data_IF_761660476994
#
_entry.id   IF_761660476994
#
_cell.length_a   1.000
_cell.length_b   1.000
_cell.length_c   1.000
_cell.angle_alpha   90.00
_cell.angle_beta   90.00
_cell.angle_gamma   90.00
#
_symmetry.space_group_name_H-M   'P 1'
#
loop_
_entity.id
_entity.type
_entity.pdbx_description
1 polymer ?
#
# COMPACT_ATOMS: atom_id res chain seq x y z
N UNK A 1 -18.71 -11.90 12.54
CA UNK A 1 -18.45 -12.20 11.14
C UNK A 1 -17.25 -13.13 10.60
N UNK A 2 -17.41 -13.68 9.90
CA UNK A 2 -16.55 -14.59 9.44
C UNK A 2 -15.84 -13.33 8.26
N UNK A 3 -14.29 -13.64 8.43
CA UNK A 3 -13.65 -12.03 7.49
C UNK A 3 -12.53 -12.93 6.92
N UNK A 4 -12.35 -12.49 5.66
CA UNK A 4 -11.26 -13.51 4.50
C UNK A 4 -10.35 -12.60 4.77
N UNK A 5 -9.04 -13.11 4.96
CA UNK A 5 -8.11 -11.52 5.23
C UNK A 5 -6.61 -12.47 4.49
N UNK A 6 -6.34 -11.72 2.96
CA UNK A 6 -5.89 -12.17 2.47
C UNK A 6 -4.01 -11.74 2.56
N UNK A 7 -2.73 -12.47 2.13
CA UNK A 7 -1.76 -11.81 3.27
C UNK A 7 -2.00 -11.34 4.90
N UNK A 8 -2.61 -12.37 5.53
CA UNK A 8 -2.62 -12.47 6.53
C UNK A 8 -1.44 -12.15 7.31
N UNK A 9 -0.08 -13.49 7.06
CA UNK A 9 0.67 -13.28 7.89
C UNK A 9 1.80 -12.21 7.46
N UNK A 10 1.42 -11.17 6.73
CA UNK A 10 2.36 -9.97 5.97
C UNK A 10 2.28 -9.07 7.54
N UNK A 11 2.73 -7.72 7.05
CA UNK A 11 3.41 -6.86 8.35
C UNK A 11 1.43 -6.22 8.58
N UNK A 12 1.35 -5.59 7.78
CA UNK A 12 -0.31 -5.26 7.94
C UNK A 12 -0.97 -6.33 8.07
N UNK A 13 -1.32 -7.05 7.64
CA UNK A 13 -1.80 -8.73 7.66
C UNK A 13 -1.88 -8.84 8.99
N UNK A 14 -0.98 -8.97 9.73
CA UNK A 14 -1.06 -9.24 11.11
C UNK A 14 -1.73 -8.63 12.29
N UNK A 15 -1.47 -7.20 12.11
CA UNK A 15 -2.18 -6.26 12.53
C UNK A 15 -3.64 -6.17 12.08
N UNK A 16 -3.89 -6.35 11.42
CA UNK A 16 -5.51 -5.98 10.92
C UNK A 16 -6.22 -7.51 11.08
N UNK A 17 -5.59 -8.60 11.09
CA UNK A 17 -6.26 -10.04 11.66
C UNK A 17 -6.61 -9.68 13.80
N UNK A 18 -5.66 -9.49 13.86
CA UNK A 18 -5.93 -8.83 15.31
C UNK A 18 -6.85 -7.96 15.74
N UNK A 19 -6.75 -7.02 15.19
CA UNK A 19 -8.09 -5.89 15.38
C UNK A 19 -9.31 -6.28 15.07
N UNK A 20 -9.51 -6.98 14.13
CA UNK A 20 -10.78 -7.89 13.49
C UNK A 20 -11.06 -8.91 15.00
N UNK A 21 -9.82 -9.94 15.19
CA UNK A 21 -10.72 -10.43 16.62
C UNK A 21 -10.98 -10.01 17.92
N UNK A 22 -10.35 -8.95 18.00
CA UNK A 22 -10.90 -8.16 19.27
C UNK A 22 -12.01 -7.03 19.44
N UNK A 23 -12.46 -6.90 17.88
CA UNK A 23 -13.73 -6.78 17.56
C UNK A 23 -14.80 -7.81 17.69
N UNK A 24 -14.07 -9.16 18.40
CA UNK A 24 -15.30 -10.26 18.19
C UNK A 24 -15.58 -10.76 16.79
N UNK A 25 -14.55 -10.65 15.27
CA UNK A 25 -14.93 -11.48 14.45
C UNK A 25 -14.06 -12.93 14.47
N UNK A 26 -14.37 -13.61 13.49
CA UNK A 26 -14.06 -14.58 13.33
C UNK A 26 -12.79 -14.52 12.20
N UNK A 27 -11.60 -14.44 11.64
CA UNK A 27 -10.60 -14.37 10.85
C UNK A 27 -10.08 -15.69 9.86
N UNK A 28 -10.50 -15.85 8.82
CA UNK A 28 -9.98 -16.93 7.96
C UNK A 28 -8.48 -16.18 7.58
N UNK A 29 -7.28 -16.33 7.94
CA UNK A 29 -6.40 -15.62 7.76
C UNK A 29 -5.59 -16.56 6.50
N UNK A 30 -5.61 -16.65 4.84
CA UNK A 30 -4.80 -17.11 4.31
C UNK A 30 -3.21 -16.24 3.51
N UNK A 31 -2.50 -17.16 3.56
CA UNK A 31 -1.10 -16.94 3.89
C UNK A 31 0.21 -17.97 2.83
N UNK A 32 1.15 -17.89 2.22
CA UNK A 32 2.04 -18.83 2.02
C UNK A 32 2.95 -19.03 3.33
N UNK A 33 2.72 -18.29 3.97
CA UNK A 33 3.44 -18.94 5.36
C UNK A 33 2.38 -18.73 6.88
N UNK A 34 3.37 -19.58 8.01
CA UNK A 34 1.73 -19.50 9.23
C UNK A 34 2.46 -18.17 9.36
N UNK A 35 1.21 -18.11 10.35
CA UNK A 35 1.16 -16.47 10.88
C UNK A 35 1.85 -17.05 12.52
N UNK A 36 2.76 -15.60 12.88
CA UNK A 36 3.92 -16.11 13.65
C UNK A 36 3.57 -15.92 14.93
N UNK A 37 2.24 -15.56 15.32
CA UNK A 37 1.20 -15.49 16.41
C UNK A 37 0.07 -15.82 16.21
N UNK A 38 -0.48 -16.97 17.22
CA UNK A 38 -1.76 -17.71 17.08
C UNK A 38 -2.73 -16.54 18.10
N UNK A 39 -3.81 -16.59 17.67
CA UNK A 39 -5.11 -16.13 18.59
C UNK A 39 -5.99 -16.85 18.36
N UNK A 40 -7.02 -17.02 19.48
CA UNK A 40 -8.20 -17.50 19.42
C UNK A 40 -9.28 -16.77 18.26
N UNK A 41 -9.88 -17.22 17.38
CA UNK A 41 -10.60 -16.48 16.51
C UNK A 41 -9.95 -16.69 15.16
N UNK A 42 -8.33 -16.65 15.37
CA UNK A 42 -7.74 -17.22 13.74
C UNK A 42 -8.35 -18.35 13.39
N UNK A 43 -8.69 -18.92 12.06
CA UNK A 43 -8.58 -19.88 11.32
C UNK A 43 -7.55 -19.95 10.04
N UNK A 44 -6.05 -20.54 10.63
CA UNK A 44 -4.96 -19.92 9.60
C UNK A 44 -5.19 -21.01 8.58
N UNK A 45 -4.88 -20.84 7.18
CA UNK A 45 -5.20 -21.10 5.61
C UNK A 45 -3.88 -21.04 5.35
N UNK A 46 -2.74 -22.17 5.11
CA UNK A 46 -1.90 -22.19 4.54
C UNK A 46 -1.52 -22.11 2.81
N UNK A 47 -1.89 -21.48 2.09
CA UNK A 47 -2.04 -22.19 0.60
C UNK A 47 -1.54 -20.87 -0.33
N UNK A 48 -1.11 -21.30 -1.88
CA UNK A 48 -0.60 -20.51 -2.60
C UNK A 48 -1.80 -19.49 -3.22
N UNK A 49 -2.21 -18.79 -3.19
CA UNK A 49 -3.23 -18.20 -4.34
C UNK A 49 -3.43 -18.26 -5.72
N UNK A 50 -2.08 -18.83 -6.12
CA UNK A 50 -2.44 -19.21 -7.46
C UNK A 50 -2.79 -20.31 -7.59
N UNK A 51 -3.06 -21.24 -6.36
CA UNK A 51 -4.00 -22.82 -6.56
C UNK A 51 -5.23 -22.53 -6.84
N UNK A 52 -5.89 -21.82 -7.62
CA UNK A 52 -7.67 -22.09 -7.25
C UNK A 52 -8.32 -22.66 -7.17
N UNK A 53 -8.07 -24.08 -7.12
CA UNK A 53 -8.68 -25.15 -6.08
C UNK A 53 -8.96 -24.64 -5.04
N UNK A 54 -7.53 -24.48 -4.61
CA UNK A 54 -7.58 -24.85 -2.93
C UNK A 54 -8.52 -23.45 -2.61
N UNK A 55 -7.82 -21.87 -3.42
CA UNK A 55 -8.81 -20.97 -3.09
C UNK A 55 -10.60 -21.37 -2.53
N UNK A 56 -11.19 -21.96 -4.18
CA UNK A 56 -12.28 -22.61 -3.89
C UNK A 56 -12.48 -23.06 -2.94
N UNK A 57 -11.38 -24.44 -2.23
CA UNK A 57 -11.72 -25.01 -1.04
C UNK A 57 -12.14 -24.13 0.47
N UNK A 58 -11.15 -23.29 0.64
CA UNK A 58 -11.29 -22.19 1.44
C UNK A 58 -13.00 -21.55 1.38
N UNK A 59 -13.68 -21.37 0.52
CA UNK A 59 -14.77 -21.03 0.47
C UNK A 59 -15.72 -22.07 0.56
N UNK A 60 -15.76 -23.19 0.38
CA UNK A 60 -16.17 -24.29 0.60
C UNK A 60 -16.44 -24.71 2.09
N UNK A 61 -15.09 -24.33 2.76
CA UNK A 61 -15.04 -25.27 4.34
C UNK A 61 -15.79 -24.24 5.48
N UNK A 62 -15.83 -22.66 4.76
CA UNK A 62 -16.30 -21.57 5.41
C UNK A 62 -16.80 -20.79 5.10
N UNK A 63 -18.25 -20.81 5.94
CA UNK A 63 -19.14 -19.45 5.47
C UNK A 63 -18.04 -18.00 5.65
N UNK A 64 -17.60 -17.55 4.38
CA UNK A 64 -16.92 -16.01 4.58
C UNK A 64 -18.33 -14.96 4.17
N UNK A 65 -18.20 -14.01 5.26
CA UNK A 65 -19.26 -13.05 5.48
C UNK A 65 -18.61 -11.45 4.32
N UNK A 66 -17.13 -11.46 4.34
CA UNK A 66 -16.69 -9.82 3.82
C UNK A 66 -15.06 -10.70 3.32
N UNK A 67 -13.99 -9.98 2.40
CA UNK A 67 -13.14 -10.21 2.37
C UNK A 67 -12.58 -8.80 2.03
N UNK A 68 -11.11 -9.36 2.73
CA UNK A 68 -10.30 -8.15 3.35
C UNK A 68 -8.85 -8.25 1.72
N UNK A 69 -8.99 -8.14 0.94
CA UNK A 69 -7.66 -8.43 0.16
C UNK A 69 -5.98 -7.16 0.02
N UNK A 70 -5.59 -8.10 0.88
CA UNK A 70 -3.79 -7.61 1.40
C UNK A 70 -2.78 -8.30 0.75
N UNK A 71 -3.01 -9.72 0.14
CA UNK A 71 -2.17 -9.73 -0.48
C UNK A 71 -1.47 -9.44 -1.90
N UNK A 72 -0.35 -8.93 -1.27
CA UNK A 72 0.37 -8.31 -2.99
C UNK A 72 1.78 -8.11 -2.73
N UNK A 73 2.73 -8.18 -3.46
CA UNK A 73 3.81 -7.96 -3.98
C UNK A 73 4.43 -6.50 -3.74
N UNK A 74 4.43 -5.52 -2.57
CA UNK A 74 4.79 -4.23 -2.44
C UNK A 74 6.12 -4.13 -1.78
N UNK A 75 7.02 -4.73 -1.20
CA UNK A 75 7.98 -4.46 -0.64
C UNK A 75 8.77 -5.18 -1.32
N UNK A 76 9.91 -4.88 -1.82
CA UNK A 76 11.36 -5.74 -2.83
C UNK A 76 12.32 -5.47 -2.36
N UNK A 77 12.52 -4.41 -0.76
CA UNK A 77 13.78 -4.16 -0.38
C UNK A 77 14.98 -5.57 -0.60
N UNK A 78 15.95 -5.99 -1.23
CA UNK A 78 16.73 -6.99 -1.20
C UNK A 78 16.43 -8.00 -1.61
N UNK A 79 15.14 -8.01 -2.63
CA UNK A 79 14.96 -8.68 -3.89
C UNK A 79 15.30 -8.25 -5.50
N UNK A 80 16.18 -9.12 -6.20
CA UNK A 80 16.47 -8.85 -7.42
C UNK A 80 15.78 -9.40 -8.65
N UNK A 81 15.79 -8.74 -9.69
CA UNK A 81 15.19 -9.14 -10.97
C UNK A 81 13.64 -9.22 -10.77
N UNK A 82 12.95 -8.54 -10.21
CA UNK A 82 11.64 -7.94 -10.05
C UNK A 82 10.88 -7.27 -11.61
N UNK A 83 10.29 -8.12 -12.57
CA UNK A 83 9.95 -7.88 -13.50
C UNK A 83 8.65 -7.38 -13.70
N UNK A 84 8.20 -7.16 -14.58
CA UNK A 84 6.69 -6.46 -14.78
C UNK A 84 6.19 -7.78 -14.62
N UNK A 85 5.97 -8.90 -15.45
CA UNK A 85 5.50 -10.12 -15.35
C UNK A 85 5.16 -10.83 -13.84
N UNK A 86 6.45 -10.66 -13.07
CA UNK A 86 6.24 -10.99 -11.79
C UNK A 86 5.15 -10.41 -10.72
N UNK A 87 5.43 -9.25 -10.77
CA UNK A 87 4.44 -8.23 -10.67
C UNK A 87 2.93 -8.12 -11.14
N UNK A 88 2.84 -8.51 -12.13
CA UNK A 88 1.39 -9.36 -12.97
C UNK A 88 1.13 -10.17 -12.75
N UNK A 89 1.65 -11.46 -12.39
CA UNK A 89 1.48 -12.45 -11.72
C UNK A 89 0.70 -12.72 -10.58
N UNK A 90 1.79 -11.72 -9.34
CA UNK A 90 1.35 -11.47 -8.24
C UNK A 90 0.16 -10.89 -7.60
N UNK A 91 0.44 -9.83 -8.08
CA UNK A 91 -0.72 -8.83 -7.86
C UNK A 91 -1.70 -8.56 -8.33
N UNK A 92 -1.95 -9.29 -9.90
CA UNK A 92 -3.30 -9.58 -10.20
C UNK A 92 -3.89 -10.79 -10.20
N UNK A 93 -3.45 -11.69 -11.01
CA UNK A 93 -3.67 -12.90 -11.23
C UNK A 93 -3.90 -13.61 -10.04
N UNK A 94 -3.46 -13.58 -9.12
CA UNK A 94 -3.89 -14.24 -7.51
C UNK A 94 -4.84 -13.02 -7.07
N UNK A 95 -5.14 -12.18 -7.61
CA UNK A 95 -6.06 -11.31 -7.05
C UNK A 95 -7.07 -11.85 -7.63
N UNK A 96 -6.84 -11.57 -9.17
CA UNK A 96 -8.62 -12.31 -9.66
C UNK A 96 -9.20 -13.70 -9.45
N UNK A 97 -8.00 -14.73 -9.17
CA UNK A 97 -8.59 -16.31 -8.36
C UNK A 97 -9.75 -15.75 -7.55
N UNK A 98 -9.05 -14.78 -6.18
CA UNK A 98 -9.79 -14.29 -5.12
C UNK A 98 -10.98 -13.81 -5.47
N UNK A 99 -10.99 -12.74 -6.37
CA UNK A 99 -12.05 -12.01 -6.46
C UNK A 99 -13.29 -12.78 -6.99
N UNK A 100 -12.69 -14.08 -7.64
CA UNK A 100 -13.78 -14.83 -8.78
C UNK A 100 -14.42 -15.25 -7.78
N UNK A 101 -13.57 -15.92 -6.75
CA UNK A 101 -14.34 -16.32 -5.78
C UNK A 101 -15.56 -15.78 -4.76
N UNK A 102 -15.01 -14.29 -4.73
CA UNK A 102 -15.98 -14.06 -3.94
C UNK A 102 -17.10 -13.57 -4.76
N UNK A 103 -16.77 -13.33 -6.00
CA UNK A 103 -17.98 -13.16 -6.81
C UNK A 103 -18.75 -14.22 -7.00
N UNK A 104 -18.42 -15.26 -6.85
CA UNK A 104 -19.14 -16.56 -6.98
C UNK A 104 -20.27 -16.66 -5.76
N UNK A 105 -19.90 -16.39 -4.52
CA UNK A 105 -20.50 -16.58 -3.35
C UNK A 105 -21.17 -15.13 -2.82
N UNK A 106 -20.96 -14.10 -3.58
CA UNK A 106 -21.47 -12.98 -3.10
C UNK A 106 -21.07 -12.22 -1.86
N UNK A 107 -19.41 -12.23 -1.75
CA UNK A 107 -18.98 -11.95 -0.88
C UNK A 107 -18.30 -10.11 -1.29
N UNK A 108 -18.68 -9.70 -0.51
CA UNK A 108 -18.23 -8.03 -0.54
C UNK A 108 -16.27 -8.37 -0.40
N UNK A 109 -16.08 -7.25 -1.37
CA UNK A 109 -13.83 -7.17 -1.27
C UNK A 109 -14.25 -6.16 -0.74
N UNK A 110 -12.95 -6.07 -0.02
CA UNK A 110 -11.90 -4.81 0.65
C UNK A 110 -10.85 -4.97 -0.43
N UNK A 111 -10.75 -3.87 -1.65
CA UNK A 111 -9.23 -4.34 -2.06
C UNK A 111 -8.49 -3.28 -1.65
N UNK A 112 -7.02 -3.48 -1.16
CA UNK A 112 -6.21 -2.67 -0.64
C UNK A 112 -5.30 -2.47 -1.96
N UNK A 113 -5.32 -0.66 -2.48
CA UNK A 113 -4.36 -0.52 -3.87
C UNK A 113 -3.80 0.68 -2.76
N UNK A 114 -3.46 1.63 -3.87
CA UNK A 114 -2.18 2.48 -3.47
C UNK A 114 -2.33 3.97 -4.51
N UNK A 115 -2.13 5.35 -4.17
CA UNK A 115 -1.36 6.35 -4.33
C UNK A 115 -0.71 6.00 -5.64
N UNK A 116 0.02 4.82 -5.42
CA UNK A 116 1.03 4.82 -6.77
C UNK A 116 0.54 4.31 -8.10
N UNK A 117 -0.89 4.24 -7.99
CA UNK A 117 -1.63 3.56 -9.27
C UNK A 117 -2.04 4.90 -9.84
N UNK A 118 -1.97 5.95 -9.24
CA UNK A 118 -2.40 7.15 -9.81
C UNK A 118 -0.98 7.98 -10.50
N UNK A 119 0.36 7.46 -9.94
CA UNK A 119 1.25 7.96 -10.90
C UNK A 119 1.49 9.18 -10.67
N UNK A 120 2.04 10.27 -12.28
CA UNK A 120 2.83 11.79 -11.69
C UNK A 120 1.57 12.77 -11.83
N UNK A 121 0.77 13.06 -10.71
CA UNK A 121 -0.53 14.28 -10.79
C UNK A 121 0.62 15.53 -10.12
N UNK A 122 0.06 16.50 -10.47
CA UNK A 122 0.72 17.73 -9.97
C UNK A 122 -0.70 18.39 -9.10
N UNK A 123 -0.53 18.06 -7.98
CA UNK A 123 -1.49 18.94 -7.45
C UNK A 123 -2.80 17.76 -6.58
N UNK A 124 -4.03 18.46 -6.73
CA UNK A 124 -4.99 17.45 -5.53
C UNK A 124 -5.32 16.57 -6.77
N UNK A 125 -5.46 15.72 -6.12
CA UNK A 125 -5.88 14.40 -6.49
C UNK A 125 -7.35 13.96 -5.55
N UNK A 126 -8.05 13.40 -6.50
CA UNK A 126 -9.42 12.74 -6.25
C UNK A 126 -9.69 11.32 -6.14
N UNK A 127 -10.46 10.58 -5.65
CA UNK A 127 -11.12 9.15 -6.21
C UNK A 127 -10.96 9.00 -7.52
N UNK A 128 -11.34 9.79 -8.21
CA UNK A 128 -12.01 10.33 -10.09
C UNK A 128 -10.63 10.03 -10.83
N UNK A 129 -9.47 10.33 -10.18
CA UNK A 129 -8.24 11.36 -10.85
C UNK A 129 -7.82 9.78 -11.63
N UNK A 130 -7.65 10.05 -13.04
CA UNK A 130 -7.42 9.22 -13.78
C UNK A 130 -5.72 8.23 -13.17
N UNK A 131 -6.23 6.91 -13.78
CA UNK A 131 -4.79 6.02 -13.29
C UNK A 131 -3.34 6.15 -14.21
N UNK A 132 -2.23 6.73 -13.83
CA UNK A 132 -1.15 6.89 -14.98
C UNK A 132 -0.13 6.26 -13.87
N UNK A 133 0.00 4.87 -13.84
CA UNK A 133 1.09 4.67 -13.00
C UNK A 133 2.51 4.48 -13.39
N UNK A 134 3.80 4.67 -12.91
CA UNK A 134 4.86 4.15 -14.11
C UNK A 134 5.73 3.40 -12.93
N UNK A 135 5.30 3.35 -11.91
CA UNK A 135 6.10 2.09 -11.13
C UNK A 135 5.52 0.68 -11.80
N UNK A 136 6.03 -0.34 -11.60
CA UNK A 136 5.51 -2.01 -11.68
C UNK A 136 4.87 -2.28 -10.64
N UNK A 137 4.72 -2.08 -9.49
CA UNK A 137 3.57 -1.80 -8.43
C UNK A 137 2.47 -1.22 -8.67
N UNK A 138 2.49 0.10 -8.86
CA UNK A 138 1.19 0.99 -9.20
C UNK A 138 0.70 0.59 -10.30
N UNK A 139 1.87 0.09 -11.65
CA UNK A 139 0.74 -0.59 -12.21
C UNK A 139 -0.42 -1.78 -12.34
N UNK A 140 0.39 -2.85 -11.77
CA UNK A 140 0.15 -3.97 -10.96
C UNK A 140 -1.51 -3.98 -9.97
N UNK A 141 -1.23 -2.83 -9.08
CA UNK A 141 -2.59 -2.10 -8.12
C UNK A 141 -3.69 -1.39 -9.13
N UNK A 142 -3.28 -1.15 -9.95
CA UNK A 142 -4.10 -0.10 -11.24
C UNK A 142 -5.06 -1.12 -11.63
N UNK A 143 -4.03 -2.24 -12.15
CA UNK A 143 -4.76 -3.21 -13.25
C UNK A 143 -5.91 -4.47 -12.25
N UNK A 144 -5.41 -4.27 -11.22
CA UNK A 144 -6.27 -5.25 -10.26
C UNK A 144 -7.03 -4.67 -9.61
N UNK A 145 -7.44 -2.99 -9.68
CA UNK A 145 -8.85 -2.09 -9.48
C UNK A 145 -9.65 -2.43 -10.00
N UNK A 146 -8.92 -2.29 -11.53
CA UNK A 146 -9.63 -2.77 -12.98
C UNK A 146 -10.72 -4.12 -12.73
N UNK A 147 -9.77 -4.99 -12.49
CA UNK A 147 -10.18 -6.41 -12.36
C UNK A 147 -11.48 -7.06 -11.49
N UNK A 148 -11.31 -6.15 -10.31
CA UNK A 148 -12.20 -6.25 -9.44
C UNK A 148 -13.51 -5.91 -9.75
N UNK A 149 -13.11 -4.40 -10.44
CA UNK A 149 -14.72 -3.77 -10.62
C UNK A 149 -15.18 -4.52 -11.82
N UNK A 150 -14.45 -5.58 -12.93
CA UNK A 150 -15.43 -6.45 -13.84
C UNK A 150 -15.59 -7.16 -12.99
N UNK A 151 -15.27 -8.26 -11.99
CA UNK A 151 -15.59 -9.53 -11.97
C UNK A 151 -16.50 -9.18 -10.52
N UNK A 152 -16.49 -8.59 -9.61
CA UNK A 152 -17.14 -8.28 -8.18
C UNK A 152 -18.45 -7.21 -8.62
N UNK A 153 -19.32 -7.64 -8.15
CA UNK A 153 -20.75 -6.67 -7.85
C UNK A 153 -20.43 -5.88 -6.76
N UNK A 154 -19.83 -5.76 -5.72
CA UNK A 154 -19.86 -5.49 -4.41
C UNK A 154 -18.61 -5.44 -3.66
N UNK A 155 -18.36 -3.97 -3.62
CA UNK A 155 -16.43 -3.95 -4.01
C UNK A 155 -16.65 -2.67 -3.02
N UNK A 156 -15.22 -2.22 -2.69
CA UNK A 156 -14.82 -0.84 -1.81
C UNK A 156 -12.80 -1.09 -2.31
N UNK A 157 -12.47 0.25 -2.83
CA UNK A 157 -11.08 -0.02 -3.01
C UNK A 157 -10.64 1.48 -1.94
N UNK A 158 -9.52 0.70 -1.83
CA UNK A 158 -8.63 1.88 -0.49
C UNK A 158 -7.40 2.12 -0.76
N UNK A 159 -7.27 3.31 -1.58
CA UNK A 159 -5.73 3.68 -2.02
C UNK A 159 -4.93 4.18 -1.19
N UNK A 160 -4.63 3.49 -0.22
CA UNK A 160 -3.31 3.78 0.92
C UNK A 160 -2.53 5.06 0.59
N UNK A 161 -2.18 5.90 0.92
CA UNK A 161 -0.88 6.91 1.37
C UNK A 161 -0.11 5.97 1.65
N UNK A 162 1.83 6.36 1.55
CA UNK A 162 2.79 5.63 1.68
C UNK A 162 2.56 5.43 3.06
N UNK A 163 2.35 4.13 3.74
CA UNK A 163 2.20 3.66 5.15
C UNK A 163 4.03 3.39 5.68
N UNK A 164 3.49 3.91 7.24
CA UNK A 164 4.91 3.67 7.64
C UNK A 164 4.54 3.79 9.21
N UNK A 165 5.79 3.34 10.30
CA UNK A 165 5.72 3.03 11.60
C UNK A 165 6.82 4.44 11.84
N UNK A 166 6.83 4.90 13.04
CA UNK A 166 7.98 5.57 13.85
C UNK A 166 9.20 4.44 13.44
N UNK A 167 9.56 3.08 13.66
CA UNK A 167 10.71 2.21 13.13
C UNK A 167 10.78 2.45 11.54
N UNK A 168 9.89 2.05 11.13
CA UNK A 168 10.12 1.76 9.52
C UNK A 168 9.50 2.99 8.50
N UNK A 169 10.04 3.56 8.32
CA UNK A 169 9.95 4.72 7.09
C UNK A 169 10.36 4.67 6.01
N UNK A 170 10.90 3.32 5.51
CA UNK A 170 10.51 2.76 4.13
C UNK A 170 11.31 4.12 3.25
N UNK A 171 10.11 4.33 1.96
CA UNK A 171 10.23 5.16 0.90
C UNK A 171 10.23 6.66 1.53
N UNK A 172 9.68 6.97 2.60
CA UNK A 172 10.00 8.17 3.56
C UNK A 172 11.30 8.48 3.76
N UNK A 173 11.86 7.80 4.23
CA UNK A 173 13.00 8.37 4.43
C UNK A 173 14.23 8.77 3.19
N UNK A 174 13.79 7.79 2.12
CA UNK A 174 14.55 8.06 0.89
C UNK A 174 14.32 9.70 0.40
N UNK A 175 13.42 10.50 1.12
CA UNK A 175 13.28 11.72 0.86
C UNK A 175 13.88 13.05 1.49
N UNK A 176 14.27 12.27 2.30
CA UNK A 176 15.53 13.33 3.41
C UNK A 176 16.04 12.66 4.52
N UNK A 177 16.81 11.58 3.75
CA UNK A 177 18.55 10.63 4.73
C UNK A 177 19.21 10.07 3.43
N UNK A 178 20.14 10.27 3.51
CA UNK A 178 21.19 9.62 2.77
C UNK A 178 22.05 8.26 3.74
N UNK A 179 21.83 7.30 3.96
CA UNK A 179 22.44 6.17 4.69
C UNK A 179 23.83 6.36 5.01
N UNK A 180 24.72 6.48 3.75
CA UNK A 180 25.73 6.90 3.54
C UNK A 180 26.02 8.18 2.67
N UNK A 181 26.59 9.30 3.79
CA UNK A 181 27.47 9.13 4.54
C UNK A 181 26.76 9.71 6.25
N UNK A 182 25.41 9.37 6.30
CA UNK A 182 24.68 9.04 7.48
C UNK A 182 23.99 10.91 7.67
N UNK A 183 24.05 11.14 6.24
CA UNK A 183 23.22 13.23 6.25
C UNK A 183 21.74 12.48 6.36
N UNK A 184 21.24 14.07 7.23
CA UNK A 184 19.90 14.35 6.51
C UNK A 184 19.89 15.35 4.96
N UNK A 185 19.04 15.27 4.57
CA UNK A 185 18.59 16.62 3.53
C UNK A 185 17.32 16.73 3.71
N UNK A 186 17.43 18.17 2.62
CA UNK A 186 15.94 18.60 2.48
C UNK A 186 16.24 19.60 1.20
N UNK A 187 15.01 19.86 0.60
CA UNK A 187 14.96 20.49 -0.67
C UNK A 187 14.15 22.11 -0.50
N UNK A 188 15.01 22.75 -1.03
CA UNK A 188 14.70 24.24 -0.26
C UNK A 188 14.12 24.67 1.32
N UNK A 189 13.08 25.19 1.69
CA UNK A 189 12.65 24.79 3.57
C UNK A 189 12.12 23.53 4.11
N UNK A 190 12.56 22.14 2.88
CA UNK A 190 11.75 21.13 3.12
C UNK A 190 9.93 21.01 2.59
N UNK A 191 9.39 20.27 3.06
CA UNK A 191 8.13 20.05 2.43
C UNK A 191 7.58 18.94 3.47
N UNK A 192 6.27 19.10 3.10
CA UNK A 192 5.22 18.05 3.79
C UNK A 192 4.59 17.22 2.96
N UNK A 193 4.57 15.57 3.38
CA UNK A 193 3.69 15.10 2.61
C UNK A 193 2.82 13.90 3.38
N UNK A 194 1.60 13.76 2.24
CA UNK A 194 0.89 13.32 2.85
C UNK A 194 1.00 11.77 3.16
N UNK A 195 0.87 10.94 4.54
CA UNK A 195 1.28 9.66 4.63
C UNK A 195 -0.24 9.00 5.16
N UNK A 196 0.54 7.39 5.64
CA UNK A 196 -0.59 6.78 6.41
C UNK A 196 0.04 6.18 7.50
N UNK A 197 -0.84 6.56 8.69
CA UNK A 197 -0.06 5.76 10.07
C UNK A 197 -0.01 4.71 9.75
N UNK A 198 0.23 3.76 10.39
CA UNK A 198 0.27 1.88 10.09
C UNK A 198 -1.44 1.99 11.21
N UNK A 199 -1.15 2.27 12.36
CA UNK A 199 -2.48 2.16 13.06
C UNK A 199 -3.84 3.11 12.62
N UNK A 200 -3.41 4.03 11.55
CA UNK A 200 -4.79 4.72 10.64
C UNK A 200 -5.07 4.05 9.74
N UNK A 201 -4.04 2.79 8.93
CA UNK A 201 -4.65 1.85 8.09
C UNK A 201 -5.23 0.82 8.73
N UNK A 202 -5.02 0.29 9.38
CA UNK A 202 -5.63 -0.78 10.63
C UNK A 202 -6.93 -0.70 10.85
N UNK A 203 -7.11 0.95 11.18
CA UNK A 203 -8.60 1.37 11.93
C UNK A 203 -9.27 1.29 10.63
N UNK A 204 -8.98 1.61 9.40
CA UNK A 204 -9.81 1.92 8.21
C UNK A 204 -10.25 0.75 7.59
N UNK A 205 -9.34 -0.24 7.71
CA UNK A 205 -10.11 -1.63 7.39
C UNK A 205 -10.77 -2.60 8.11
N UNK A 206 -10.57 -2.36 9.77
CA UNK A 206 -11.14 -3.03 10.94
C UNK A 206 -12.55 -2.19 10.36
N UNK A 207 -12.63 -1.12 10.32
CA UNK A 207 -14.15 -0.48 10.42
C UNK A 207 -15.01 -0.50 9.21
N UNK A 208 -14.20 -0.76 8.04
CA UNK A 208 -14.72 -1.12 6.97
C UNK A 208 -16.19 -2.49 7.11
N UNK A 209 -15.61 -3.72 7.84
CA UNK A 209 -16.25 -4.41 8.12
C UNK A 209 -17.25 -4.58 8.52
N UNK A 210 -17.75 -3.46 9.41
CA UNK A 210 -19.60 -2.91 9.98
C UNK A 210 -19.98 -1.93 8.93
N UNK A 211 -18.86 -1.23 8.28
CA UNK A 211 -19.75 -0.27 7.22
C UNK A 211 -20.45 -1.17 5.69
N UNK A 212 -21.50 -0.27 5.17
CA UNK A 212 -22.39 -0.19 3.85
C UNK A 212 -20.91 -0.15 2.62
N UNK A 213 -21.31 -1.41 2.20
CA UNK A 213 -19.98 -1.28 1.08
C UNK A 213 -21.21 -1.20 -0.32
N UNK A 214 -20.23 0.41 -1.09
CA UNK A 214 -21.24 0.60 -2.11
C UNK A 214 -20.16 1.30 -3.01
N UNK A 215 -19.17 0.55 -3.34
CA UNK A 215 -18.83 0.24 -4.48
C UNK A 215 -17.65 1.46 -4.87
N UNK A 216 -17.42 2.43 -3.78
CA UNK A 216 -16.77 3.81 -3.50
C UNK A 216 -15.06 3.20 -3.58
N UNK A 217 -14.24 4.24 -4.45
CA UNK A 217 -13.04 4.45 -3.95
C UNK A 217 -12.87 5.15 -2.99
N UNK A 218 -11.60 5.39 -1.84
CA UNK A 218 -11.60 6.49 -1.34
C UNK A 218 -10.03 6.29 -1.10
N UNK A 219 -9.10 7.40 -0.77
CA UNK A 219 -7.88 7.90 -0.25
C UNK A 219 -7.76 8.17 1.17
N UNK A 220 -6.70 6.95 1.37
CA UNK A 220 -7.18 6.84 2.86
C UNK A 220 -5.39 7.32 3.14
N UNK A 221 -5.46 8.48 4.82
CA UNK A 221 -4.11 9.21 4.59
C UNK A 221 -4.22 9.80 6.28
N UNK A 222 -3.29 9.74 6.48
CA UNK A 222 -3.93 10.94 8.25
C UNK A 222 -4.11 12.38 7.77
N UNK A 223 -4.22 12.93 8.95
CA UNK A 223 -5.07 14.13 8.65
C UNK A 223 -3.93 15.16 8.98
N UNK A 224 -2.86 14.85 9.29
CA UNK A 224 -1.91 15.76 9.29
C UNK A 224 -0.57 15.07 8.41
N UNK A 225 -0.05 16.00 8.02
CA UNK A 225 1.22 16.03 7.03
C UNK A 225 2.15 16.06 8.05
N UNK A 226 3.00 15.08 7.17
CA UNK A 226 4.47 14.94 7.90
C UNK A 226 5.30 15.48 7.51
N UNK A 227 5.77 16.36 7.96
CA UNK A 227 7.09 17.88 8.19
C UNK A 227 8.14 16.78 8.20
N UNK A 228 9.02 16.94 6.87
CA UNK A 228 10.22 16.29 6.96
C UNK A 228 11.64 17.53 7.78
N UNK A 229 10.87 18.94 8.14
CA UNK A 229 11.97 19.09 9.12
C UNK A 229 11.62 18.41 10.27
N UNK A 230 10.71 17.71 10.80
CA UNK A 230 10.47 17.51 11.89
C UNK A 230 11.23 15.79 12.09
N UNK A 231 10.90 14.99 10.69
CA UNK A 231 12.22 14.01 10.50
C UNK A 231 13.08 14.30 10.77
N UNK A 232 13.79 15.33 10.18
CA UNK A 232 15.50 15.52 10.34
C UNK A 232 15.84 15.86 11.23
N UNK A 233 15.04 16.39 12.56
CA UNK A 233 15.01 17.06 13.82
C UNK A 233 15.35 15.41 14.20
N UNK A 234 14.31 14.70 14.97
CA UNK A 234 14.26 13.70 15.02
C UNK A 234 15.49 12.55 14.68
N UNK A 235 16.27 12.45 13.47
CA UNK A 235 17.14 11.77 13.17
C UNK A 235 18.46 12.42 14.07
N UNK A 236 18.41 14.25 13.59
CA UNK A 236 19.46 14.60 14.68
C UNK A 236 19.13 14.07 15.62
N UNK A 237 18.52 14.31 16.74
CA UNK A 237 18.49 13.99 18.57
C UNK A 237 18.80 12.17 18.15
N UNK A 238 18.40 11.28 17.54
CA UNK A 238 18.69 10.25 17.77
C UNK A 238 20.39 9.76 17.09
N UNK A 239 20.66 10.79 17.24
CA UNK A 239 22.53 10.83 16.66
C UNK A 239 22.33 10.01 15.21
N UNK A 240 21.60 9.70 14.44
CA UNK A 240 21.81 9.13 13.23
C UNK A 240 22.36 10.31 12.14
N UNK A 241 21.87 11.43 12.06
CA UNK A 241 22.02 12.23 10.85
C UNK A 241 23.50 13.04 11.23
N UNK A 242 24.20 12.91 11.04
CA UNK A 242 25.48 13.84 11.34
C UNK A 242 25.95 15.06 11.34
N UNK A 243 24.94 15.55 9.72
CA UNK A 243 24.84 16.59 8.83
C UNK A 243 23.38 16.84 8.07
N UNK A 244 23.11 18.09 8.06
CA UNK A 244 22.02 18.53 7.10
C UNK A 244 22.62 19.00 5.72
N UNK A 245 22.49 18.41 4.69
CA UNK A 245 22.46 18.78 3.63
C UNK A 245 20.97 19.82 3.00
N UNK A 246 21.20 21.16 2.75
CA UNK A 246 20.39 21.95 2.25
C UNK A 246 20.63 22.24 0.54
N UNK A 247 19.71 21.75 0.05
CA UNK A 247 19.70 21.48 -1.41
C UNK A 247 19.17 22.65 -2.55
N UNK A 248 19.20 23.72 -2.63
CA UNK A 248 18.46 24.64 -3.76
C UNK A 248 17.00 23.82 -4.25
N UNK A 249 16.03 24.38 -4.40
CA UNK A 249 14.92 23.43 -5.31
C UNK A 249 15.10 23.41 -6.34
N UNK A 250 15.42 24.71 -6.97
CA UNK A 250 15.85 25.31 -8.63
C UNK A 250 16.46 24.27 -8.95
N UNK A 251 18.47 23.68 -8.14
CA UNK A 251 18.77 22.25 -8.70
C UNK A 251 18.30 21.13 -8.80
N UNK A 252 17.59 20.97 -7.88
CA UNK A 252 16.56 19.37 -7.90
C UNK A 252 15.62 19.31 -9.39
N UNK A 253 15.25 20.60 -9.20
CA UNK A 253 14.22 20.68 -10.88
C UNK A 253 14.68 20.54 -11.82
N UNK A 254 16.05 21.45 -12.15
CA UNK A 254 16.88 21.21 -13.27
C UNK A 254 17.85 19.84 -13.50
N UNK A 255 18.26 19.44 -12.42
CA UNK A 255 18.24 17.68 -12.53
C UNK A 255 16.89 16.98 -12.90
N UNK A 256 16.09 16.98 -12.06
CA UNK A 256 14.54 16.05 -12.70
C UNK A 256 14.72 16.37 -14.25
N UNK A 257 14.52 17.57 -14.61
CA UNK A 257 14.09 17.81 -15.76
C UNK A 257 15.37 16.72 -17.06
N UNK A 258 16.63 17.06 -16.56
CA UNK A 258 17.85 16.31 -17.51
C UNK A 258 17.75 14.73 -17.42
N UNK A 259 17.40 14.29 -16.08
CA UNK A 259 16.90 12.97 -15.77
C UNK A 259 15.79 12.42 -16.77
N UNK A 260 14.83 13.50 -16.19
CA UNK A 260 13.31 12.64 -17.70
C UNK A 260 13.87 12.83 -19.04
N UNK A 261 15.05 13.67 -18.87
CA UNK A 261 15.14 13.56 -20.70
C UNK A 261 16.02 12.40 -21.17
N UNK A 262 16.94 12.48 -20.84
CA UNK A 262 17.76 10.91 -20.54
C UNK A 262 17.17 9.91 -20.55
N UNK A 263 16.01 9.47 -19.23
CA UNK A 263 15.70 8.24 -18.88
C UNK A 263 13.95 8.38 -18.97
N UNK A 264 13.37 9.01 -19.60
CA UNK A 264 12.02 8.84 -19.70
C UNK A 264 11.31 9.34 -18.21
N UNK A 265 10.25 8.42 -18.56
CA UNK A 265 9.83 8.07 -16.93
C UNK A 265 10.07 7.05 -16.19
N UNK A 266 10.98 7.04 -15.15
CA UNK A 266 10.94 5.82 -14.52
C UNK A 266 10.85 5.77 -13.11
N UNK A 267 11.00 4.63 -12.20
CA UNK A 267 11.08 5.28 -10.80
C UNK A 267 11.82 6.06 -10.22
N UNK A 268 13.32 6.34 -10.85
CA UNK A 268 13.85 7.12 -10.24
C UNK A 268 13.39 8.88 -10.47
N UNK A 269 13.18 8.96 -11.52
CA UNK A 269 12.22 10.15 -11.56
C UNK A 269 11.17 10.47 -11.22
N UNK A 270 10.13 9.22 -11.28
CA UNK A 270 9.04 9.18 -10.09
C UNK A 270 9.08 9.58 -8.70
N UNK A 271 10.43 9.11 -7.70
CA UNK A 271 10.89 9.25 -6.35
C UNK A 271 10.96 10.96 -6.47
N UNK A 272 11.51 11.75 -6.99
CA UNK A 272 12.29 12.34 -7.03
C UNK A 272 11.02 13.91 -7.55
N UNK A 273 10.22 12.94 -8.50
CA UNK A 273 8.60 13.83 -8.69
C UNK A 273 7.91 14.20 -7.51
N UNK A 274 7.62 13.03 -6.81
CA UNK A 274 6.64 13.11 -5.60
C UNK A 274 7.72 13.39 -4.33
N UNK A 275 8.86 14.19 -4.58
CA UNK A 275 9.43 14.92 -3.68
C UNK A 275 9.41 16.10 -3.68
N UNK A 276 9.68 16.77 -5.28
CA UNK A 276 9.33 18.43 -5.61
C UNK A 276 7.99 18.42 -5.75
N UNK A 277 7.10 17.46 -6.14
CA UNK A 277 5.73 17.51 -6.48
C UNK A 277 4.99 17.06 -5.51
N UNK A 278 4.49 17.11 -3.91
CA UNK A 278 3.57 16.06 -3.29
C UNK A 278 2.26 16.55 -3.48
N UNK A 279 1.55 15.72 -3.83
CA UNK A 279 0.44 16.00 -4.12
C UNK A 279 -0.80 15.99 -2.93
N UNK A 280 -1.77 16.59 -2.95
CA UNK A 280 -2.61 16.84 -1.62
C UNK A 280 -4.28 15.30 -2.41
N UNK A 281 -4.58 14.76 -1.24
CA UNK A 281 -6.07 14.35 -1.63
C UNK A 281 -7.24 14.92 -1.28
N UNK A 282 -8.09 15.24 -2.01
CA UNK A 282 -9.71 15.42 -1.69
C UNK A 282 -10.59 14.37 -1.58
N UNK A 283 -11.05 14.33 -0.65
CA UNK A 283 -12.41 12.95 -0.89
C UNK A 283 -13.39 13.72 -1.77
#
# INVERSE_FOLDING_TARGET
MNILVTGSSGMIGGYVVKGLIDKGHTVIGVDRVKPIVEYQGLIPVVLDLFSKDDVIQVFADNKIDRCIHLAALAHTAGMKNLTWETYRKINVECAEIVFEACAKNNVPVLFISTVDAIGMVKGIITPDTELNPISNYGKSKAMAEGRLKEICKVWNIYRFSPVYTPEIKRDIEKRYYLKYPNWAYKIGEGGNFEVLNITGAISAMVDWVDKKVDNTIHVIKDTELLDVNVLIANEKAEGRAKNVLRIPRWLVVCGYYVVKLVFGKCNKTYLVFKTLWPFRTIE
#
